data_IF_280105623026
#
_entry.id   IF_280105623026
#
_cell.length_a   1.000
_cell.length_b   1.000
_cell.length_c   1.000
_cell.angle_alpha   90.00
_cell.angle_beta   90.00
_cell.angle_gamma   90.00
#
_symmetry.space_group_name_H-M   'P 1'
#
loop_
_entity.id
_entity.type
_entity.pdbx_description
1 polymer ?
#
# COMPACT_ATOMS: atom_id res chain seq x y z
N UNK A 1 -6.51 -12.46 8.89
CA UNK A 1 -5.55 -11.24 9.30
C UNK A 1 -5.47 -10.32 8.54
N UNK A 2 -5.50 -8.66 9.09
CA UNK A 2 -4.90 -7.55 8.04
C UNK A 2 -3.79 -7.01 7.56
N UNK A 3 -3.21 -6.89 6.81
CA UNK A 3 -1.78 -6.05 6.57
C UNK A 3 -2.64 -4.90 5.99
N UNK A 4 -1.30 -3.80 7.39
CA UNK A 4 -1.54 -2.11 6.46
C UNK A 4 -0.21 -2.09 6.05
N UNK A 5 -0.18 -1.76 4.60
CA UNK A 5 0.80 -1.12 3.74
C UNK A 5 0.95 0.08 3.63
N UNK A 6 2.03 0.38 3.46
CA UNK A 6 2.22 2.06 3.48
C UNK A 6 3.82 1.95 2.50
N UNK A 7 3.27 2.41 1.07
CA UNK A 7 3.86 2.01 -0.14
C UNK A 7 4.79 3.95 -0.74
N UNK A 8 5.71 4.32 -1.09
CA UNK A 8 6.13 5.39 -1.66
C UNK A 8 6.72 5.17 -2.85
N UNK A 9 5.55 5.92 -3.47
CA UNK A 9 5.90 6.15 -4.97
C UNK A 9 6.90 6.87 -5.16
N UNK A 10 7.80 7.87 -4.56
CA UNK A 10 9.15 8.64 -4.55
C UNK A 10 10.13 7.39 -4.17
N UNK A 11 10.12 6.60 -3.76
CA UNK A 11 11.23 5.65 -3.31
C UNK A 11 11.00 4.37 -4.02
N UNK A 12 10.08 4.08 -4.95
CA UNK A 12 9.23 2.99 -5.38
C UNK A 12 9.45 1.70 -4.40
N UNK A 13 9.20 1.67 -3.29
CA UNK A 13 8.95 0.59 -2.37
C UNK A 13 8.03 0.67 -1.37
N UNK A 14 7.90 -0.56 -0.26
CA UNK A 14 7.01 -0.39 0.98
C UNK A 14 7.74 0.17 1.68
N UNK A 15 7.06 1.22 2.48
CA UNK A 15 8.16 1.87 3.64
C UNK A 15 7.60 1.18 5.13
N UNK A 16 5.85 1.04 5.20
CA UNK A 16 5.64 0.18 6.56
C UNK A 16 5.12 -0.88 6.04
N UNK A 17 4.73 -2.15 7.02
CA UNK A 17 3.55 -2.92 7.01
C UNK A 17 3.77 -3.26 8.77
N UNK A 18 2.62 -3.51 8.73
CA UNK A 18 2.16 -3.63 9.84
C UNK A 18 1.09 -5.01 9.84
N UNK A 19 0.56 -6.02 10.73
CA UNK A 19 -0.32 -7.25 10.73
C UNK A 19 -0.80 -7.26 11.86
N UNK A 20 -2.28 -7.08 11.71
CA UNK A 20 -3.31 -6.99 13.02
C UNK A 20 -4.55 -8.58 12.93
N UNK A 21 -4.41 -8.78 13.90
CA UNK A 21 -5.79 -10.39 13.93
C UNK A 21 -7.01 -9.55 13.96
N UNK A 22 -7.03 -8.39 14.71
CA UNK A 22 -8.34 -7.96 15.09
C UNK A 22 -8.63 -7.28 14.10
N UNK A 23 -9.88 -7.11 13.61
CA UNK A 23 -10.72 -5.84 12.35
C UNK A 23 -10.05 -4.40 12.94
N UNK A 24 -10.90 -3.92 14.02
CA UNK A 24 -11.13 -2.88 14.65
C UNK A 24 -9.72 -2.24 14.89
N UNK A 25 -8.57 -3.21 15.00
CA UNK A 25 -7.50 -2.04 15.41
C UNK A 25 -6.61 -1.72 14.46
N UNK A 26 -7.23 -2.84 13.05
CA UNK A 26 -6.50 -2.44 11.44
C UNK A 26 -7.39 -1.72 10.96
N UNK A 27 -8.10 -1.27 11.07
CA UNK A 27 -9.28 -0.36 10.81
C UNK A 27 -8.80 0.75 11.70
N UNK A 28 -8.66 1.19 12.20
CA UNK A 28 -8.30 2.60 13.41
C UNK A 28 -6.76 2.59 13.06
N UNK A 29 -5.88 2.00 12.69
CA UNK A 29 -4.62 2.07 12.14
C UNK A 29 -4.34 2.54 10.93
N UNK A 30 -5.26 1.76 10.09
CA UNK A 30 -5.66 1.99 8.51
C UNK A 30 -6.05 3.87 8.68
N UNK A 31 -6.74 4.20 9.24
CA UNK A 31 -7.14 5.46 9.73
C UNK A 31 -6.41 6.59 10.23
N UNK A 32 -5.38 6.30 11.10
CA UNK A 32 -4.57 7.03 11.33
C UNK A 32 -3.55 7.14 10.78
N UNK A 33 -3.49 6.11 9.24
CA UNK A 33 -1.88 6.29 8.38
C UNK A 33 -2.98 6.97 7.53
N UNK A 34 -3.88 6.92 7.43
CA UNK A 34 -4.85 8.02 6.02
C UNK A 34 -4.98 9.22 6.65
N UNK A 35 -4.81 9.71 7.68
CA UNK A 35 -4.84 11.34 8.17
C UNK A 35 -2.96 11.11 8.22
N UNK A 36 -2.11 10.69 8.34
CA UNK A 36 -0.98 10.92 8.44
C UNK A 36 -0.41 11.17 6.99
N UNK A 37 -0.85 10.68 6.24
CA UNK A 37 -0.80 10.46 5.04
C UNK A 37 -1.24 11.25 4.07
N UNK A 38 -2.27 11.46 4.20
CA UNK A 38 -3.47 12.60 3.34
C UNK A 38 -2.63 13.99 2.71
N UNK A 39 -1.61 14.28 3.27
CA UNK A 39 -1.55 15.54 2.46
C UNK A 39 -0.38 15.13 1.68
N UNK A 40 -0.06 14.38 0.98
CA UNK A 40 0.93 13.80 0.33
C UNK A 40 0.55 12.10 -0.36
N UNK A 41 -0.50 12.02 -0.74
CA UNK A 41 -0.98 11.04 -1.52
C UNK A 41 -0.80 10.72 -2.66
N UNK A 42 -0.37 12.01 -3.61
CA UNK A 42 0.33 11.93 -4.66
C UNK A 42 1.84 11.20 -4.82
N UNK A 43 2.19 10.59 -3.32
CA UNK A 43 3.35 10.49 -2.85
C UNK A 43 3.51 9.16 -2.43
N UNK A 44 2.30 8.75 -2.00
CA UNK A 44 2.47 7.16 -0.70
C UNK A 44 0.85 6.88 -1.29
N UNK A 45 0.85 5.50 -1.17
CA UNK A 45 -0.37 4.21 -1.21
C UNK A 45 -0.40 3.91 0.12
N UNK A 46 -1.95 4.22 0.65
CA UNK A 46 -1.67 3.32 2.10
C UNK A 46 -3.05 2.33 1.63
N UNK A 47 -2.82 1.25 1.92
CA UNK A 47 -3.71 0.40 1.99
C UNK A 47 -3.65 -0.84 2.62
N UNK A 48 -5.01 -1.36 2.89
CA UNK A 48 -5.77 -2.55 4.22
C UNK A 48 -5.95 -3.72 3.79
N UNK A 49 -5.18 -4.53 3.79
CA UNK A 49 -5.80 -6.05 3.38
C UNK A 49 -6.13 -6.82 3.98
N UNK A 50 -7.21 -7.62 4.04
CA UNK A 50 -7.58 -8.76 4.65
C UNK A 50 -6.92 -10.57 3.76
N UNK A 51 -6.05 -11.23 4.69
CA UNK A 51 -5.74 -11.75 3.94
C UNK A 51 -5.22 -13.15 4.96
N UNK A 52 -5.22 -14.25 4.78
CA UNK A 52 -4.75 -15.83 5.74
C UNK A 52 -3.42 -15.50 5.96
N UNK A 53 -2.62 -15.03 5.39
CA UNK A 53 -1.39 -14.67 5.13
C UNK A 53 -0.75 -13.47 4.80
N UNK A 54 0.14 -13.11 5.36
CA UNK A 54 1.66 -12.50 4.14
C UNK A 54 1.76 -12.29 3.02
N UNK A 55 2.16 -14.01 2.86
CA UNK A 55 2.93 -14.74 1.85
C UNK A 55 1.55 -14.83 0.72
N UNK A 56 -0.02 -14.78 1.07
CA UNK A 56 -0.91 -14.37 0.14
C UNK A 56 -0.99 -13.34 -0.38
N UNK A 57 -0.82 -12.28 0.72
CA UNK A 57 -0.68 -10.53 -0.12
C UNK A 57 0.55 -10.95 -0.70
N UNK A 58 2.05 -11.15 -0.70
CA UNK A 58 2.38 -10.71 -1.62
C UNK A 58 2.36 -11.36 -3.29
N UNK A 59 1.91 -12.54 -2.86
CA UNK A 59 1.46 -13.36 -4.50
C UNK A 59 0.34 -12.41 -4.96
N UNK A 60 -0.59 -11.90 -3.92
CA UNK A 60 -1.60 -11.01 -4.74
C UNK A 60 -1.64 -9.72 -5.41
N UNK A 61 -0.64 -9.26 -4.18
CA UNK A 61 -0.50 -7.59 -4.61
C UNK A 61 1.10 -7.62 -4.48
N UNK A 62 2.04 -8.05 -5.56
CA UNK A 62 3.25 -8.14 -5.82
C UNK A 62 4.33 -7.04 -5.92
N UNK A 63 3.26 -6.46 -6.62
CA UNK A 63 4.10 -4.53 -7.33
C UNK A 63 4.55 -3.78 -5.61
N UNK A 64 4.01 -4.14 -4.56
CA UNK A 64 4.51 -3.53 -3.03
C UNK A 64 5.75 -3.73 -2.57
N UNK A 65 5.77 -5.35 -2.99
CA UNK A 65 7.54 -5.97 -2.65
C UNK A 65 8.30 -6.36 -3.74
N UNK A 66 7.85 -6.11 -4.86
CA UNK A 66 9.18 -6.07 -6.37
C UNK A 66 9.10 -4.91 -6.76
N UNK A 67 10.38 -4.37 -6.88
CA UNK A 67 10.70 -2.75 -7.04
C UNK A 67 10.48 -2.94 -8.84
N UNK A 68 11.14 -4.10 -9.42
CA UNK A 68 11.10 -4.23 -10.76
C UNK A 68 9.04 -3.81 -10.86
N UNK A 69 8.37 -4.46 -10.37
CA UNK A 69 7.14 -4.30 -11.08
C UNK A 69 6.63 -2.97 -10.37
N UNK A 70 6.89 -1.99 -9.47
CA UNK A 70 6.29 -0.92 -9.06
C UNK A 70 6.74 0.21 -10.01
N UNK A 71 7.58 -0.20 -10.82
CA UNK A 71 7.99 1.20 -12.05
C UNK A 71 7.09 1.16 -13.01
N UNK A 72 6.45 0.49 -13.12
CA UNK A 72 5.39 0.11 -14.41
C UNK A 72 4.10 0.49 -13.88
N UNK A 73 3.94 0.11 -12.88
CA UNK A 73 2.37 0.32 -12.44
C UNK A 73 2.42 2.32 -11.66
N UNK A 74 3.63 2.75 -11.13
CA UNK A 74 3.86 3.90 -11.16
C UNK A 74 3.69 4.97 -12.25
N UNK A 75 4.19 4.20 -13.39
CA UNK A 75 3.85 5.12 -15.49
C UNK A 75 2.65 5.44 -15.37
N UNK A 76 2.25 4.13 -15.11
CA UNK A 76 0.51 4.00 -15.35
C UNK A 76 -0.40 4.66 -14.54
N UNK A 77 0.47 4.98 -13.24
CA UNK A 77 -0.53 6.22 -12.23
C UNK A 77 -0.34 7.92 -12.92
N UNK A 78 0.74 7.79 -13.44
CA UNK A 78 1.35 9.27 -13.61
C UNK A 78 0.54 9.76 -15.06
N UNK A 79 -0.14 8.71 -15.75
CA UNK A 79 -0.54 9.13 -16.93
C UNK A 79 -2.09 9.38 -16.97
N UNK A 80 -2.72 10.51 -16.26
CA UNK A 80 -4.43 10.67 -16.75
C UNK A 80 -4.58 10.98 -18.28
N UNK A 81 -4.86 10.31 -18.69
CA UNK A 81 -5.14 10.05 -20.47
C UNK A 81 -5.76 11.52 -20.42
N UNK A 82 -4.91 12.24 -21.87
CA UNK A 82 -5.41 13.39 -22.38
C UNK A 82 -6.32 12.74 -23.74
N UNK A 83 -7.44 12.83 -22.93
CA UNK A 83 -8.36 12.03 -24.28
C UNK A 83 -9.81 13.06 -24.29
#
# INVERSE_FOLDING_TARGET
MYFLLVFSFDEGRLIHQMDYVNSDEAIAAYNAAEKQYRPHLDRFEIVLIGADSIATVMKTHGHYFNPSESSIFSEFLRDPQTV
#
